data_IF_961007178919
#
_entry.id   IF_961007178919
#
_cell.length_a   1.000
_cell.length_b   1.000
_cell.length_c   1.000
_cell.angle_alpha   90.00
_cell.angle_beta   90.00
_cell.angle_gamma   90.00
#
_symmetry.space_group_name_H-M   'P 1'
#
loop_
_entity.id
_entity.type
_entity.pdbx_description
1 polymer ?
#
# COMPACT_ATOMS: atom_id res chain seq x y z
N UNK A 1 -24.33 -7.21 -14.37
CA UNK A 1 -24.35 -8.52 -15.52
C UNK A 1 -25.34 -9.49 -14.87
N UNK A 2 -25.83 -10.54 -15.60
CA UNK A 2 -26.72 -11.56 -15.64
C UNK A 2 -26.22 -12.73 -15.25
N UNK A 3 -24.65 -12.75 -15.12
CA UNK A 3 -24.18 -14.55 -15.05
C UNK A 3 -23.66 -14.53 -13.89
N UNK A 4 -23.35 -13.65 -13.19
CA UNK A 4 -22.93 -13.17 -11.31
C UNK A 4 -24.00 -13.77 -10.65
N UNK A 5 -24.24 -15.33 -10.26
CA UNK A 5 -24.63 -15.71 -9.54
C UNK A 5 -24.34 -16.17 -8.21
N UNK A 6 -22.94 -15.89 -7.75
CA UNK A 6 -22.80 -16.25 -6.42
C UNK A 6 -21.47 -15.12 -6.59
N UNK A 7 -20.84 -14.87 -7.24
CA UNK A 7 -19.64 -13.63 -6.92
C UNK A 7 -20.52 -12.16 -6.98
N UNK A 8 -21.80 -12.14 -8.17
CA UNK A 8 -22.34 -11.06 -7.59
C UNK A 8 -22.82 -10.12 -6.35
N UNK A 9 -22.72 -8.83 -6.40
CA UNK A 9 -22.83 -8.13 -5.44
C UNK A 9 -24.57 -7.92 -4.64
N UNK A 10 -25.11 -9.15 -5.83
CA UNK A 10 -26.59 -9.60 -5.29
C UNK A 10 -26.63 -9.84 -3.46
N UNK A 11 -25.16 -9.84 -2.96
CA UNK A 11 -25.03 -10.57 -1.42
C UNK A 11 -24.74 -9.09 -0.93
N UNK A 12 -25.39 -8.79 0.37
CA UNK A 12 -25.36 -7.25 0.75
C UNK A 12 -24.21 -7.29 1.48
N UNK A 13 -23.40 -7.97 2.01
CA UNK A 13 -22.16 -8.30 3.07
C UNK A 13 -20.78 -8.43 2.24
N UNK A 14 -20.26 -7.46 2.12
CA UNK A 14 -18.75 -7.97 1.52
C UNK A 14 -17.98 -9.30 1.89
N UNK A 15 -17.79 -10.39 1.12
CA UNK A 15 -16.81 -11.23 1.91
C UNK A 15 -15.51 -10.75 2.47
N UNK A 16 -15.60 -11.53 3.66
CA UNK A 16 -14.11 -11.74 4.56
C UNK A 16 -13.63 -12.82 4.49
N UNK A 17 -12.28 -12.98 4.59
CA UNK A 17 -12.09 -14.62 3.92
C UNK A 17 -10.59 -14.73 5.46
N UNK A 18 -11.17 -15.49 6.49
CA UNK A 18 -10.16 -15.93 7.76
C UNK A 18 -9.27 -16.74 7.53
N UNK A 19 -8.17 -16.70 8.41
CA UNK A 19 -6.95 -18.13 7.89
C UNK A 19 -6.36 -17.57 9.35
N UNK A 20 -6.26 -18.70 9.93
CA UNK A 20 -5.21 -18.28 11.17
C UNK A 20 -4.86 -17.07 11.73
N UNK A 21 -6.12 -16.06 12.17
CA UNK A 21 -6.25 -15.10 12.32
C UNK A 21 -6.31 -13.56 11.75
N UNK A 22 -5.88 -14.00 10.18
CA UNK A 22 -5.51 -12.98 9.40
C UNK A 22 -7.56 -12.87 8.93
N UNK A 23 -7.52 -11.63 8.64
CA UNK A 23 -8.87 -11.12 7.51
C UNK A 23 -8.58 -10.70 6.58
N UNK A 24 -8.86 -10.80 5.42
CA UNK A 24 -8.50 -10.36 4.32
C UNK A 24 -9.93 -9.87 3.90
N UNK A 25 -9.98 -8.64 3.05
CA UNK A 25 -11.27 -8.10 2.93
C UNK A 25 -11.63 -6.94 3.88
N UNK A 26 -11.15 -6.96 4.58
CA UNK A 26 -11.52 -6.10 6.19
C UNK A 26 -10.87 -4.57 6.05
N UNK A 27 -11.40 -4.07 7.62
CA UNK A 27 -10.27 -2.42 7.39
C UNK A 27 -9.15 -2.57 7.19
N UNK A 28 -8.51 -3.77 7.98
CA UNK A 28 -7.01 -4.11 7.86
C UNK A 28 -6.98 -4.16 6.00
N UNK A 29 -5.73 -3.47 5.97
CA UNK A 29 -4.63 -3.88 4.88
C UNK A 29 -3.78 -4.71 4.84
N UNK A 30 -4.03 -5.88 4.07
CA UNK A 30 -3.13 -7.26 4.39
C UNK A 30 -1.89 -6.97 3.65
N UNK A 31 -0.94 -6.75 3.98
CA UNK A 31 0.62 -7.59 3.54
C UNK A 31 1.29 -8.07 3.03
N UNK A 32 1.51 -8.61 2.05
CA UNK A 32 1.81 -9.91 1.69
C UNK A 32 3.27 -10.07 0.90
N UNK A 33 4.18 -10.31 1.64
CA UNK A 33 5.40 -9.93 0.73
C UNK A 33 6.41 -11.54 0.47
N UNK A 34 7.67 -11.21 0.13
CA UNK A 34 8.35 -12.48 -0.53
C UNK A 34 9.13 -12.36 -1.74
N UNK A 35 9.96 -13.64 -1.94
CA UNK A 35 10.60 -13.48 -3.49
C UNK A 35 9.46 -14.24 -4.64
N UNK A 36 9.75 -13.79 -5.74
CA UNK A 36 9.53 -14.10 -6.94
C UNK A 36 9.76 -15.99 -6.78
N UNK A 37 10.56 -16.09 -6.42
CA UNK A 37 11.18 -17.58 -6.82
C UNK A 37 11.65 -18.01 -5.50
N UNK A 38 11.33 -19.24 -5.20
CA UNK A 38 11.67 -19.90 -3.74
C UNK A 38 13.41 -20.41 -4.47
N UNK A 39 14.41 -20.33 -3.51
CA UNK A 39 15.64 -20.13 -4.07
C UNK A 39 16.72 -21.04 -2.92
N UNK A 40 16.35 -20.58 -1.83
CA UNK A 40 17.10 -21.29 -1.00
C UNK A 40 16.37 -21.51 0.57
N UNK A 41 16.56 -21.91 1.62
CA UNK A 41 16.18 -21.90 2.85
C UNK A 41 16.61 -20.63 3.81
N UNK A 42 18.12 -20.23 3.60
CA UNK A 42 18.25 -18.91 3.59
C UNK A 42 17.92 -17.68 3.53
N UNK A 43 17.72 -17.81 2.38
CA UNK A 43 16.69 -16.54 1.17
C UNK A 43 15.18 -16.57 1.80
N UNK A 44 14.97 -17.68 1.69
CA UNK A 44 13.28 -17.75 2.15
C UNK A 44 13.06 -17.36 3.79
N UNK A 45 14.38 -18.14 4.95
CA UNK A 45 13.90 -17.10 6.17
C UNK A 45 14.47 -15.73 6.28
N UNK A 46 15.57 -15.45 5.42
CA UNK A 46 15.60 -13.71 5.46
C UNK A 46 14.19 -13.08 4.85
N UNK A 47 14.05 -13.61 3.87
CA UNK A 47 12.34 -13.13 3.34
C UNK A 47 10.96 -12.74 4.60
N UNK A 48 10.92 -13.99 5.38
CA UNK A 48 9.95 -14.19 6.16
C UNK A 48 10.71 -13.52 7.28
N UNK A 49 11.87 -12.92 7.86
CA UNK A 49 12.14 -11.94 8.60
C UNK A 49 11.49 -10.58 8.20
N UNK A 50 11.91 -10.07 7.28
CA UNK A 50 12.12 -9.05 6.51
C UNK A 50 10.34 -8.71 6.49
N UNK A 51 9.25 -9.70 5.81
CA UNK A 51 8.28 -9.45 6.14
C UNK A 51 7.43 -9.11 7.18
N UNK A 52 7.40 -9.86 8.18
CA UNK A 52 7.15 -9.78 9.28
C UNK A 52 7.38 -8.50 10.23
N UNK A 53 8.79 -7.91 9.80
CA UNK A 53 9.15 -6.39 10.25
C UNK A 53 8.40 -5.51 9.56
N UNK A 54 8.12 -5.69 8.10
CA UNK A 54 7.56 -4.52 7.84
C UNK A 54 5.85 -4.98 8.12
N UNK A 55 5.40 -5.67 9.15
CA UNK A 55 4.03 -5.88 9.21
C UNK A 55 3.17 -6.74 8.72
N UNK A 56 3.80 -7.74 7.45
CA UNK A 56 3.45 -8.71 6.50
C UNK A 56 2.92 -9.78 7.57
N UNK A 57 1.66 -10.25 6.90
CA UNK A 57 1.41 -11.39 7.18
C UNK A 57 0.99 -12.51 6.69
N UNK A 58 1.69 -12.67 5.37
CA UNK A 58 1.51 -13.87 4.59
C UNK A 58 2.96 -13.33 3.71
N UNK A 59 3.64 -14.85 3.62
CA UNK A 59 5.22 -15.44 2.99
C UNK A 59 4.37 -15.81 1.45
N UNK A 60 4.77 -15.00 0.44
CA UNK A 60 4.72 -15.63 -0.53
C UNK A 60 6.14 -16.27 -1.36
N UNK A 61 5.91 -17.29 -2.10
CA UNK A 61 6.84 -17.62 -2.98
C UNK A 61 6.73 -18.70 -4.33
N UNK A 62 7.69 -18.33 -4.73
CA UNK A 62 7.35 -19.44 -6.19
C UNK A 62 7.72 -20.22 -6.08
N UNK A 63 7.10 -22.06 -5.80
CA UNK A 63 7.92 -22.89 -6.06
C UNK A 63 7.60 -24.04 -7.47
N UNK A 64 6.86 -23.39 -8.30
CA UNK A 64 6.82 -23.51 -9.52
C UNK A 64 6.64 -22.45 -10.10
N UNK A 65 7.32 -22.83 -11.49
CA UNK A 65 7.51 -21.57 -12.22
C UNK A 65 7.21 -21.44 -13.69
N UNK A 66 6.21 -21.11 -14.16
CA UNK A 66 5.63 -21.23 -15.54
C UNK A 66 6.25 -19.78 -16.14
N UNK A 67 7.75 -20.72 -16.89
CA UNK A 67 8.59 -20.16 -17.59
C UNK A 67 8.18 -19.66 -19.25
N UNK A 68 8.10 -18.76 -19.79
CA UNK A 68 8.08 -18.42 -21.18
C UNK A 68 9.17 -19.43 -21.74
N UNK A 69 10.18 -19.27 -21.50
CA UNK A 69 11.59 -20.18 -21.73
C UNK A 69 11.35 -21.67 -20.96
N UNK A 70 11.88 -22.74 -21.56
CA UNK A 70 11.71 -23.84 -20.90
C UNK A 70 13.16 -23.99 -20.29
N UNK A 71 14.56 -23.61 -21.19
CA UNK A 71 15.94 -23.55 -19.92
C UNK A 71 15.74 -22.39 -18.81
N UNK A 72 14.96 -21.80 -18.57
CA UNK A 72 14.88 -20.86 -17.08
C UNK A 72 14.87 -21.76 -16.41
N UNK A 73 15.18 -20.84 -15.29
CA UNK A 73 14.77 -21.32 -13.51
C UNK A 73 13.90 -22.18 -13.62
N UNK A 74 12.66 -22.93 -13.25
CA UNK A 74 11.14 -23.44 -13.10
C UNK A 74 10.79 -23.88 -11.69
N UNK A 75 11.29 -23.64 -10.66
CA UNK A 75 11.31 -23.87 -9.47
C UNK A 75 11.94 -24.80 -8.38
N UNK A 76 11.88 -25.49 -7.22
CA UNK A 76 12.39 -26.35 -6.53
C UNK A 76 11.27 -27.41 -6.83
N UNK A 77 10.09 -27.25 -6.54
CA UNK A 77 8.93 -27.92 -6.20
C UNK A 77 8.77 -28.50 -5.01
N UNK A 78 8.68 -29.51 -4.88
CA UNK A 78 8.77 -29.87 -3.13
C UNK A 78 9.73 -29.21 -1.95
N UNK A 79 11.17 -29.27 -2.49
CA UNK A 79 12.10 -28.49 -1.62
C UNK A 79 11.92 -26.91 -1.57
N UNK A 80 11.31 -26.61 -2.14
CA UNK A 80 11.40 -25.04 -2.03
C UNK A 80 10.20 -24.83 -1.50
N UNK A 81 9.09 -25.74 -1.37
CA UNK A 81 7.85 -26.07 -0.46
C UNK A 81 8.14 -25.86 0.72
N UNK A 82 8.98 -27.11 1.40
CA UNK A 82 9.51 -26.97 2.62
C UNK A 82 10.14 -26.10 3.07
N UNK A 83 11.08 -25.00 2.09
CA UNK A 83 11.34 -24.18 2.80
C UNK A 83 10.50 -22.59 2.90
N UNK A 84 9.67 -22.58 2.13
CA UNK A 84 8.43 -21.73 2.03
C UNK A 84 7.49 -21.70 3.43
N UNK A 85 7.38 -23.28 3.56
CA UNK A 85 6.57 -23.73 5.05
C UNK A 85 7.21 -23.11 6.18
N UNK A 86 8.22 -23.46 6.21
CA UNK A 86 9.28 -23.63 7.59
C UNK A 86 9.65 -22.15 7.71
N UNK A 87 9.87 -21.19 7.23
CA UNK A 87 10.29 -19.89 6.71
C UNK A 87 8.88 -18.96 7.85
N UNK A 88 7.76 -19.19 6.98
CA UNK A 88 6.69 -18.69 7.16
C UNK A 88 6.34 -19.18 8.95
N UNK A 89 6.21 -20.46 9.16
CA UNK A 89 6.18 -20.59 10.47
C UNK A 89 6.70 -20.32 11.51
N UNK A 90 8.47 -20.22 11.25
CA UNK A 90 9.31 -19.30 12.45
C UNK A 90 9.10 -17.93 12.51
N UNK A 91 8.16 -17.55 11.69
CA UNK A 91 8.13 -16.07 11.53
C UNK A 91 6.46 -16.08 12.06
N UNK A 92 5.84 -17.09 11.97
CA UNK A 92 4.03 -16.81 12.13
C UNK A 92 3.49 -15.91 11.63
N UNK A 93 4.00 -16.59 10.17
CA UNK A 93 3.36 -16.10 8.83
C UNK A 93 2.16 -16.69 8.48
N UNK A 94 1.47 -16.68 7.71
CA UNK A 94 0.99 -17.53 6.78
C UNK A 94 1.81 -17.36 5.47
N UNK A 95 2.10 -18.12 4.60
CA UNK A 95 2.06 -18.59 3.20
C UNK A 95 1.26 -19.38 1.95
N UNK A 96 1.67 -18.44 1.19
CA UNK A 96 0.89 -18.72 -0.31
C UNK A 96 2.21 -18.91 -1.09
N UNK A 97 1.70 -20.04 -2.08
CA UNK A 97 2.47 -20.26 -3.58
C UNK A 97 1.55 -20.27 -4.32
N UNK A 98 2.03 -20.64 -6.19
CA UNK A 98 1.50 -20.51 -7.29
C UNK A 98 1.11 -22.22 -7.51
N UNK A 99 -0.26 -22.79 -7.51
CA UNK A 99 -0.57 -24.02 -8.56
C UNK A 99 -0.39 -23.51 -9.82
N UNK A 100 0.01 -24.47 -10.85
CA UNK A 100 -0.40 -24.38 -11.90
C UNK A 100 -1.02 -25.34 -13.09
N UNK A 101 -1.09 -26.46 -12.23
CA UNK A 101 -1.64 -27.59 -13.14
C UNK A 101 -2.56 -28.72 -11.87
N UNK A 102 -2.87 -29.83 -11.87
CA UNK A 102 -3.42 -30.92 -10.54
C UNK A 102 -1.88 -31.35 -9.89
N UNK A 103 -1.25 -31.80 -10.37
CA UNK A 103 -0.09 -32.46 -9.42
C UNK A 103 0.51 -31.60 -9.03
N UNK A 104 0.79 -30.17 -9.17
CA UNK A 104 1.23 -29.02 -8.28
C UNK A 104 0.13 -28.65 -7.25
N UNK A 105 -0.86 -28.81 -7.82
CA UNK A 105 -2.15 -28.72 -6.77
C UNK A 105 -1.78 -29.60 -5.50
N UNK A 106 -2.47 -31.27 -5.82
CA UNK A 106 -2.18 -32.25 -5.20
C UNK A 106 -0.74 -31.87 -4.01
N UNK A 107 0.26 -31.71 -4.60
CA UNK A 107 1.68 -31.28 -4.10
C UNK A 107 1.57 -30.38 -2.65
N UNK A 108 0.88 -29.13 -2.78
CA UNK A 108 0.66 -27.80 -2.22
C UNK A 108 -0.45 -28.24 -1.35
N UNK A 109 -1.15 -28.36 -1.66
CA UNK A 109 -2.52 -28.22 -1.37
C UNK A 109 -2.52 -28.62 0.69
N UNK A 110 -1.87 -29.62 1.18
CA UNK A 110 -1.95 -29.68 2.26
C UNK A 110 -1.08 -29.10 3.39
N UNK A 111 0.05 -28.23 2.76
CA UNK A 111 0.95 -27.65 3.38
C UNK A 111 0.80 -25.84 3.68
N UNK A 112 0.41 -25.48 2.55
CA UNK A 112 -0.37 -24.15 2.44
C UNK A 112 -1.34 -23.55 2.69
N UNK A 113 -1.14 -22.50 3.29
CA UNK A 113 -2.38 -21.58 4.02
C UNK A 113 -3.39 -20.89 2.45
N UNK A 114 -2.81 -20.57 1.73
CA UNK A 114 -3.51 -19.79 0.31
C UNK A 114 -3.02 -20.33 -0.77
N UNK A 115 -3.82 -21.06 -1.49
CA UNK A 115 -3.17 -21.13 -2.86
C UNK A 115 -3.28 -20.13 -4.08
N UNK A 116 -2.55 -19.95 -4.92
CA UNK A 116 -2.18 -18.60 -6.04
C UNK A 116 -2.81 -19.26 -7.69
N UNK A 117 -3.63 -18.95 -8.15
CA UNK A 117 -3.87 -19.28 -9.75
C UNK A 117 -2.92 -18.26 -10.76
N UNK A 118 -2.28 -18.21 -11.47
CA UNK A 118 -1.42 -16.70 -11.41
C UNK A 118 -2.09 -16.43 -12.91
N UNK A 119 -1.73 -15.47 -13.32
CA UNK A 119 -2.35 -14.95 -14.68
C UNK A 119 -2.87 -15.72 -15.47
N UNK A 120 -1.88 -16.15 -16.02
CA UNK A 120 -1.47 -17.38 -16.90
C UNK A 120 -2.54 -18.19 -17.56
N UNK A 121 -3.14 -18.70 -16.02
CA UNK A 121 -3.95 -19.97 -15.44
C UNK A 121 -5.55 -19.57 -14.98
N UNK A 122 -5.55 -17.89 -15.13
CA UNK A 122 -6.90 -17.09 -14.87
C UNK A 122 -8.36 -18.11 -15.89
N UNK A 123 -7.80 -18.30 -16.73
CA UNK A 123 -9.19 -19.62 -17.88
C UNK A 123 -8.35 -20.57 -17.80
N UNK A 124 -8.01 -21.59 -16.77
CA UNK A 124 -7.58 -22.72 -17.11
C UNK A 124 -8.69 -23.54 -15.89
N UNK A 125 -10.17 -23.47 -16.48
CA UNK A 125 -11.46 -23.88 -16.15
C UNK A 125 -11.12 -25.39 -15.06
N UNK A 126 -10.15 -26.07 -15.98
CA UNK A 126 -10.39 -27.10 -15.08
C UNK A 126 -9.48 -27.07 -14.06
N UNK A 127 -8.32 -26.53 -14.20
CA UNK A 127 -7.59 -25.95 -12.53
C UNK A 127 -8.65 -25.28 -11.45
N UNK A 128 -9.05 -24.49 -12.20
CA UNK A 128 -10.23 -23.51 -11.57
C UNK A 128 -11.49 -24.20 -10.33
N UNK A 129 -11.95 -25.82 -11.54
CA UNK A 129 -13.35 -26.64 -10.67
C UNK A 129 -12.37 -27.32 -9.56
N UNK A 130 -11.06 -27.91 -10.05
CA UNK A 130 -9.97 -28.14 -8.93
C UNK A 130 -9.79 -27.90 -8.07
N UNK A 131 -9.13 -26.69 -7.51
CA UNK A 131 -8.89 -25.76 -6.88
C UNK A 131 -10.47 -25.35 -5.71
N UNK A 132 -11.52 -25.04 -6.44
CA UNK A 132 -13.04 -25.00 -6.12
C UNK A 132 -13.32 -26.02 -5.19
N UNK A 133 -13.03 -27.06 -5.54
CA UNK A 133 -13.16 -28.46 -4.51
C UNK A 133 -12.88 -28.21 -3.24
N UNK A 134 -11.27 -27.65 -2.96
CA UNK A 134 -10.46 -27.62 -2.04
C UNK A 134 -10.76 -26.69 -0.89
N UNK A 135 -10.89 -26.38 0.57
CA UNK A 135 -11.16 -25.31 1.35
C UNK A 135 -10.16 -25.06 1.94
N UNK A 136 -9.56 -23.86 0.75
CA UNK A 136 -8.34 -23.26 1.10
C UNK A 136 -8.91 -22.04 0.29
N UNK A 137 -8.47 -20.89 1.14
CA UNK A 137 -8.44 -19.41 0.45
C UNK A 137 -7.90 -19.57 -1.35
N UNK A 138 -7.81 -18.53 -2.31
CA UNK A 138 -7.51 -18.87 -3.48
C UNK A 138 -7.22 -17.17 -3.67
N UNK A 139 -6.17 -17.24 -4.23
CA UNK A 139 -5.82 -16.00 -4.60
C UNK A 139 -6.22 -16.22 -5.83
N UNK A 140 -7.07 -15.29 -6.90
CA UNK A 140 -7.07 -15.38 -8.45
C UNK A 140 -6.36 -14.08 -9.14
N UNK A 141 -5.40 -14.45 -9.74
CA UNK A 141 -4.60 -13.16 -10.66
C UNK A 141 -5.35 -13.01 -11.76
N UNK A 142 -5.71 -11.60 -12.14
CA UNK A 142 -6.45 -11.35 -13.43
C UNK A 142 -5.59 -11.78 -14.23
N UNK A 143 -5.83 -11.96 -15.36
CA UNK A 143 -5.37 -12.84 -17.14
C UNK A 143 -4.67 -11.31 -17.62
N UNK A 144 -4.17 -11.55 -18.39
CA UNK A 144 -2.83 -10.77 -19.18
C UNK A 144 -3.76 -9.63 -19.78
N UNK A 145 -4.73 -10.05 -20.77
CA UNK A 145 -6.03 -9.33 -21.06
C UNK A 145 -7.32 -9.40 -21.37
N UNK A 146 -7.53 -10.13 -20.13
CA UNK A 146 -8.96 -10.16 -19.38
C UNK A 146 -9.51 -9.04 -18.96
N UNK A 147 -10.95 -9.11 -19.61
CA UNK A 147 -11.74 -8.12 -18.79
C UNK A 147 -12.47 -8.37 -17.66
N UNK A 148 -12.65 -7.71 -16.89
CA UNK A 148 -13.33 -7.38 -15.41
C UNK A 148 -14.43 -8.64 -15.80
N UNK A 149 -14.86 -8.50 -16.77
CA UNK A 149 -16.43 -9.60 -16.63
C UNK A 149 -15.83 -10.98 -16.47
N UNK A 150 -14.76 -11.65 -17.67
CA UNK A 150 -14.25 -12.83 -17.67
C UNK A 150 -13.46 -12.82 -16.27
N UNK A 151 -12.89 -12.20 -15.72
CA UNK A 151 -12.39 -12.62 -14.20
C UNK A 151 -12.51 -12.48 -13.15
N UNK A 152 -14.47 -12.11 -12.95
CA UNK A 152 -15.44 -11.96 -12.03
C UNK A 152 -15.76 -13.97 -12.68
N UNK A 153 -16.30 -13.71 -14.27
CA UNK A 153 -16.97 -15.42 -14.16
C UNK A 153 -15.84 -16.70 -14.04
N UNK A 154 -14.55 -16.15 -14.08
CA UNK A 154 -13.58 -17.01 -13.82
C UNK A 154 -13.46 -16.92 -12.19
N UNK A 155 -13.64 -16.01 -11.04
CA UNK A 155 -13.91 -16.93 -9.88
C UNK A 155 -15.57 -17.78 -9.80
N UNK A 156 -16.17 -17.16 -10.71
CA UNK A 156 -17.32 -18.02 -10.15
C UNK A 156 -17.24 -19.44 -10.60
N UNK A 157 -16.20 -19.90 -11.80
CA UNK A 157 -16.36 -21.24 -11.46
C UNK A 157 -15.49 -21.86 -10.20
N UNK A 158 -14.88 -21.10 -9.75
CA UNK A 158 -14.36 -21.67 -7.72
C UNK A 158 -15.47 -20.96 -7.12
N UNK A 159 -16.24 -20.12 -7.20
CA UNK A 159 -17.37 -20.98 -6.09
C UNK A 159 -18.62 -21.55 -6.65
N UNK A 160 -18.92 -22.01 -7.93
CA UNK A 160 -19.90 -22.89 -8.09
C UNK A 160 -19.02 -24.40 -8.11
N UNK A 161 -17.65 -24.43 -8.18
CA UNK A 161 -16.97 -25.69 -7.60
C UNK A 161 -17.23 -26.12 -5.61
N UNK A 162 -17.65 -25.23 -5.06
CA UNK A 162 -18.09 -25.48 -3.76
C UNK A 162 -17.18 -24.46 -2.60
N UNK A 163 -16.09 -23.56 -3.39
CA UNK A 163 -15.56 -22.75 -2.76
C UNK A 163 -15.37 -21.82 -3.04
N UNK A 164 -16.33 -20.95 -1.21
CA UNK A 164 -16.25 -19.01 -1.41
C UNK A 164 -15.27 -18.07 -1.28
N UNK A 165 -14.24 -19.11 -0.63
CA UNK A 165 -13.38 -17.97 0.09
C UNK A 165 -12.05 -17.47 -0.91
N UNK A 166 -12.48 -16.78 -2.08
CA UNK A 166 -12.23 -16.22 -3.31
C UNK A 166 -11.53 -15.13 -2.88
N UNK A 167 -9.77 -14.26 -3.08
CA UNK A 167 -9.71 -13.15 -3.61
C UNK A 167 -9.00 -12.86 -5.12
N UNK A 168 -9.46 -11.94 -5.59
CA UNK A 168 -9.39 -11.44 -6.16
C UNK A 168 -7.88 -10.50 -6.64
N UNK A 169 -7.13 -10.91 -7.31
CA UNK A 169 -5.54 -9.93 -7.82
C UNK A 169 -5.75 -9.81 -9.00
N UNK A 170 -5.79 -8.21 -8.90
CA UNK A 170 -5.48 -7.15 -10.07
C UNK A 170 -3.90 -7.27 -10.29
N UNK A 171 -3.12 -7.43 -11.17
CA UNK A 171 -1.92 -7.16 -11.81
C UNK A 171 -1.30 -6.56 -12.81
N UNK A 172 -2.15 -5.78 -13.92
CA UNK A 172 -2.44 -5.20 -14.40
C UNK A 172 -2.33 -5.87 -16.10
N UNK A 173 -2.76 -5.06 -16.84
CA UNK A 173 -3.46 -5.92 -18.52
C UNK A 173 -2.36 -5.60 -19.45
N UNK A 174 -1.97 -6.10 -20.42
CA UNK A 174 -1.81 -5.78 -21.53
C UNK A 174 -2.01 -4.69 -22.59
N UNK A 175 -1.08 -3.81 -22.54
CA UNK A 175 -1.46 -2.78 -23.27
C UNK A 175 -0.38 -2.62 -24.65
N UNK A 176 -0.50 -1.38 -25.23
CA UNK A 176 0.63 -0.69 -26.01
C UNK A 176 2.03 -0.09 -25.62
N UNK A 177 1.17 0.03 -24.26
CA UNK A 177 2.53 0.82 -23.63
C UNK A 177 3.87 -0.34 -23.16
N UNK A 178 4.93 0.88 -23.31
CA UNK A 178 6.46 -0.10 -23.46
C UNK A 178 6.84 0.02 -22.00
N UNK A 179 6.69 1.60 -21.56
CA UNK A 179 7.68 1.95 -20.62
C UNK A 179 6.98 1.07 -18.76
N UNK A 180 6.01 0.34 -18.93
CA UNK A 180 5.84 -1.18 -17.53
C UNK A 180 5.29 -2.10 -18.59
N UNK A 181 5.94 -3.48 -17.71
CA UNK A 181 5.86 -4.45 -18.44
C UNK A 181 4.42 -5.33 -18.73
N UNK A 182 3.24 -4.25 -17.70
CA UNK A 182 1.64 -4.16 -18.20
C UNK A 182 1.34 -2.85 -17.33
N UNK A 183 0.19 -2.22 -18.22
CA UNK A 183 -0.62 -0.86 -17.23
C UNK A 183 -1.35 -1.56 -16.21
N UNK A 184 -1.05 -1.12 -15.18
CA UNK A 184 -1.88 -1.28 -13.63
C UNK A 184 -3.59 -0.75 -14.13
N UNK A 185 -4.24 -1.43 -14.11
CA UNK A 185 -5.68 -1.15 -14.01
C UNK A 185 -6.02 -0.78 -12.88
N UNK A 186 -5.97 0.46 -12.59
CA UNK A 186 -6.56 0.51 -11.25
C UNK A 186 -7.97 1.12 -10.88
N UNK A 187 -8.75 0.77 -11.94
CA UNK A 187 -10.15 1.61 -12.29
C UNK A 187 -10.70 -0.02 -11.76
N UNK A 188 -10.18 -1.24 -11.96
CA UNK A 188 -10.34 -2.50 -12.02
C UNK A 188 -10.81 -3.17 -10.18
N UNK A 189 -10.38 -1.79 -9.42
CA UNK A 189 -10.39 -2.32 -8.28
C UNK A 189 -11.36 -1.79 -7.99
N UNK A 190 -12.07 -0.97 -7.84
CA UNK A 190 -13.19 -0.04 -7.56
C UNK A 190 -14.66 -1.05 -8.56
N UNK A 191 -14.27 -1.21 -9.49
CA UNK A 191 -15.56 -1.78 -10.46
C UNK A 191 -15.11 -3.28 -10.30
N UNK A 192 -14.36 -3.95 -9.38
CA UNK A 192 -14.65 -5.33 -9.39
C UNK A 192 -15.12 -5.33 -7.93
N UNK A 193 -14.88 -4.53 -7.23
CA UNK A 193 -15.71 -4.29 -5.71
C UNK A 193 -17.07 -3.94 -6.00
N UNK A 194 -17.37 -3.34 -6.93
CA UNK A 194 -18.53 -2.45 -7.15
C UNK A 194 -19.69 -3.83 -7.38
N UNK A 195 -19.09 -4.65 -8.63
CA UNK A 195 -19.72 -5.72 -9.55
C UNK A 195 -19.79 -7.06 -8.47
N UNK A 196 -18.47 -7.50 -7.55
CA UNK A 196 -18.56 -8.31 -6.68
C UNK A 196 -18.42 -7.91 -5.29
N UNK A 197 -19.02 -8.99 -4.71
CA UNK A 197 -18.78 -8.99 -3.05
C UNK A 197 -17.03 -9.76 -2.25
N UNK A 198 -16.58 -9.90 -3.26
CA UNK A 198 -15.14 -10.57 -2.75
C UNK A 198 -13.75 -9.35 -2.66
N UNK A 199 -13.42 -9.87 -1.62
CA UNK A 199 -11.64 -9.02 -1.63
C UNK A 199 -11.14 -8.78 -2.86
N UNK A 200 -10.57 -7.52 -2.79
CA UNK A 200 -9.55 -7.58 -4.40
C UNK A 200 -8.67 -6.74 -3.80
N UNK A 201 -7.17 -7.30 -4.24
CA UNK A 201 -5.79 -7.04 -3.70
C UNK A 201 -4.92 -6.91 -5.31
N UNK A 202 -3.78 -5.89 -4.76
CA UNK A 202 -2.94 -5.40 -5.93
C UNK A 202 -1.98 -6.01 -5.83
N UNK A 203 -0.76 -6.43 -6.75
CA UNK A 203 0.04 -6.90 -7.34
C UNK A 203 0.79 -5.93 -8.15
N UNK A 204 1.38 -4.57 -7.04
CA UNK A 204 2.15 -3.61 -7.88
C UNK A 204 3.62 -4.44 -8.66
N UNK A 205 4.21 -5.51 -8.42
CA UNK A 205 5.21 -5.52 -8.66
C UNK A 205 5.05 -6.48 -10.37
N UNK A 206 4.39 -7.19 -10.18
CA UNK A 206 4.39 -8.01 -12.21
C UNK A 206 3.52 -7.07 -12.69
N UNK A 207 2.43 -6.33 -12.61
CA UNK A 207 2.12 -5.07 -12.92
C UNK A 207 2.99 -4.05 -13.62
N UNK A 208 4.02 -3.26 -12.79
CA UNK A 208 4.70 -2.58 -13.33
C UNK A 208 6.40 -3.00 -13.89
N UNK A 209 7.01 -4.37 -13.24
CA UNK A 209 7.62 -5.08 -13.80
C UNK A 209 8.93 -3.79 -13.58
N UNK A 210 8.29 -3.22 -12.46
CA UNK A 210 9.73 -1.66 -12.78
C UNK A 210 9.87 -1.54 -10.83
N UNK A 211 11.12 -1.63 -9.59
CA UNK A 211 10.78 -1.71 -8.79
C UNK A 211 10.80 -0.12 -8.09
N UNK A 212 10.78 0.65 -8.91
CA UNK A 212 10.90 2.03 -8.58
C UNK A 212 9.78 2.99 -8.91
N UNK A 213 8.96 2.01 -9.59
CA UNK A 213 7.24 2.40 -9.19
C UNK A 213 6.77 1.53 -8.52
N UNK A 214 6.93 0.71 -7.72
CA UNK A 214 5.97 -0.52 -6.44
C UNK A 214 5.40 0.64 -5.15
N UNK A 215 6.30 1.49 -5.04
CA UNK A 215 5.93 2.02 -3.92
C UNK A 215 4.90 3.19 -4.43
N UNK A 216 5.02 3.78 -5.55
CA UNK A 216 3.60 4.85 -5.69
C UNK A 216 2.85 4.11 -6.01
N UNK A 217 2.81 3.13 -6.91
CA UNK A 217 1.39 1.93 -7.54
C UNK A 217 0.73 1.49 -5.88
N UNK A 218 1.73 1.19 -5.37
CA UNK A 218 1.20 0.19 -3.90
C UNK A 218 0.68 1.62 -3.15
N UNK A 219 0.87 3.16 -2.81
CA UNK A 219 0.06 3.73 -2.66
C UNK A 219 -1.31 4.28 -3.36
N UNK A 220 -0.99 4.21 -4.00
CA UNK A 220 -2.31 4.03 -5.03
C UNK A 220 -3.49 2.62 -4.96
N UNK A 221 -2.93 2.00 -4.90
CA UNK A 221 -3.51 0.56 -5.05
C UNK A 221 -4.46 0.58 -3.46
N UNK A 222 -3.82 1.31 -2.58
CA UNK A 222 -4.65 1.39 -1.07
C UNK A 222 -5.48 2.58 -1.69
N UNK A 223 -4.92 3.98 -1.94
CA UNK A 223 -6.10 4.74 -2.26
C UNK A 223 -7.44 4.56 -2.94
N UNK A 224 -7.35 4.05 -4.06
CA UNK A 224 -8.27 2.78 -4.86
C UNK A 224 -9.10 2.18 -4.19
N UNK A 225 -8.60 1.93 -2.71
CA UNK A 225 -9.65 0.98 -2.22
C UNK A 225 -9.31 -0.88 -2.20
N UNK A 226 -7.90 -1.06 -2.76
CA UNK A 226 -7.36 -2.53 -2.46
C UNK A 226 -7.42 -3.04 -0.89
N UNK A 227 -8.14 -4.06 -0.51
CA UNK A 227 -8.02 -4.81 0.87
C UNK A 227 -6.89 -5.33 0.72
N UNK A 228 -5.79 -5.33 -0.09
CA UNK A 228 -4.63 -5.68 0.70
C UNK A 228 -2.99 -5.39 -0.33
N UNK A 229 -1.73 -6.14 -0.42
CA UNK A 229 -1.11 -6.15 -1.69
C UNK A 229 -0.01 -7.09 -1.19
N UNK A 230 0.35 -7.38 -2.55
CA UNK A 230 1.40 -8.47 -3.05
C UNK A 230 2.45 -8.60 -3.60
N UNK A 231 3.88 -7.94 -3.07
CA UNK A 231 4.69 -7.52 -3.48
C UNK A 231 6.06 -8.09 -3.26
N UNK A 232 6.64 -8.14 -4.12
CA UNK A 232 8.34 -8.63 -4.48
C UNK A 232 9.24 -8.24 -3.98
N UNK A 233 9.64 -8.97 -2.49
CA UNK A 233 10.89 -8.75 -2.13
C UNK A 233 11.87 -9.55 -1.90
N UNK A 234 13.13 -9.28 -2.16
CA UNK A 234 14.40 -10.23 -2.19
C UNK A 234 15.39 -9.66 -1.18
N UNK A 235 16.05 -10.85 -0.46
CA UNK A 235 17.21 -10.41 1.06
C UNK A 235 18.88 -10.00 -0.46
N UNK A 236 18.68 -10.29 -1.79
CA UNK A 236 19.66 -9.56 -2.64
C UNK A 236 19.48 -9.81 -4.09
N UNK A 237 18.43 -8.63 -4.56
CA UNK A 237 18.03 -8.47 -5.61
C UNK A 237 18.66 -8.91 -7.09
N UNK A 238 20.29 -8.25 -6.64
CA UNK A 238 20.93 -8.55 -7.86
C UNK A 238 21.20 -9.50 -7.99
N UNK A 239 21.27 -10.80 -7.20
CA UNK A 239 21.32 -12.33 -7.35
C UNK A 239 20.37 -13.01 -7.67
N UNK A 240 18.99 -12.12 -7.76
CA UNK A 240 17.85 -13.24 -7.71
C UNK A 240 18.01 -14.03 -8.81
N UNK A 241 17.38 -14.98 -9.10
CA UNK A 241 17.30 -16.25 -10.16
C UNK A 241 16.34 -15.92 -10.69
N UNK A 242 15.14 -15.17 -10.29
CA UNK A 242 14.14 -14.83 -11.16
C UNK A 242 13.47 -12.95 -10.76
N UNK A 243 13.21 -12.28 -11.43
CA UNK A 243 12.64 -10.92 -11.28
C UNK A 243 13.09 -10.38 -10.32
N UNK A 244 14.64 -10.13 -10.55
CA UNK A 244 15.66 -9.46 -9.40
C UNK A 244 15.10 -7.64 -9.64
N UNK A 245 15.62 -7.27 -10.92
CA UNK A 245 15.27 -5.87 -10.94
C UNK A 245 13.98 -5.22 -10.59
N UNK A 246 13.13 -6.29 -10.34
CA UNK A 246 11.63 -5.34 -9.88
C UNK A 246 11.78 -5.46 -8.36
N UNK A 247 12.14 -6.70 -7.90
CA UNK A 247 12.16 -7.14 -6.63
C UNK A 247 12.70 -5.88 -5.53
N UNK A 248 12.19 -5.35 -4.66
CA UNK A 248 12.15 -4.59 -3.72
C UNK A 248 13.39 -5.13 -2.79
N UNK A 249 14.86 -4.41 -1.92
CA UNK A 249 15.52 -4.88 -0.99
C UNK A 249 14.65 -5.15 0.12
N UNK A 250 15.11 -5.24 1.15
CA UNK A 250 14.23 -5.87 2.39
C UNK A 250 14.36 -4.14 3.37
N UNK A 251 15.25 -3.33 2.63
CA UNK A 251 15.29 -1.82 3.49
C UNK A 251 13.84 -1.12 2.59
N UNK A 252 13.59 -1.08 1.28
CA UNK A 252 12.56 -0.40 1.01
C UNK A 252 11.53 -1.07 0.96
N UNK A 253 10.91 -2.42 1.45
CA UNK A 253 10.32 -2.89 1.55
C UNK A 253 9.74 -2.19 2.92
N UNK A 254 10.71 -2.60 3.96
CA UNK A 254 10.53 -2.08 5.21
C UNK A 254 9.91 -0.62 5.38
N UNK A 255 10.53 0.24 4.43
CA UNK A 255 10.29 1.91 4.04
C UNK A 255 8.70 2.02 3.78
N UNK A 256 8.28 1.32 2.79
CA UNK A 256 7.50 0.91 1.37
C UNK A 256 6.40 0.73 2.87
N UNK A 257 5.96 0.02 3.92
CA UNK A 257 5.57 -0.59 4.70
C UNK A 257 4.84 0.72 5.79
N UNK A 258 6.09 1.19 6.23
CA UNK A 258 5.73 2.65 6.94
C UNK A 258 4.77 3.60 6.30
N UNK A 259 5.34 4.26 4.99
CA UNK A 259 4.26 4.80 4.35
C UNK A 259 2.53 4.52 3.87
N UNK A 260 2.93 3.23 3.79
CA UNK A 260 1.57 2.67 3.63
C UNK A 260 0.04 2.80 4.77
N UNK A 261 1.10 2.97 5.96
CA UNK A 261 0.00 3.39 7.32
C UNK A 261 -1.02 4.98 7.10
N UNK A 262 -0.11 5.79 6.31
CA UNK A 262 -0.16 6.67 6.26
C UNK A 262 -1.85 7.32 4.98
N UNK A 263 -1.14 6.43 4.19
CA UNK A 263 -2.24 6.43 3.02
C UNK A 263 -3.56 5.73 3.49
N UNK A 264 -3.00 4.59 3.89
CA UNK A 264 -4.64 3.54 4.74
C UNK A 264 -5.39 4.12 5.52
N UNK A 265 -5.23 5.27 6.53
CA UNK A 265 -5.56 5.87 7.53
C UNK A 265 -6.68 7.43 6.77
N UNK A 266 -6.02 7.97 5.67
CA UNK A 266 -6.14 8.70 4.54
C UNK A 266 -7.79 7.82 4.04
N UNK A 267 -7.97 6.79 3.81
CA UNK A 267 -8.92 6.39 3.29
C UNK A 267 -9.25 5.55 4.10
N UNK A 268 -9.97 5.93 4.99
CA UNK A 268 -10.49 4.83 6.72
C UNK A 268 -10.16 3.28 6.60
N UNK A 269 -9.33 2.63 6.21
CA UNK A 269 -8.12 1.53 6.33
C UNK A 269 -7.10 1.29 7.29
N UNK A 270 -7.28 0.27 7.94
CA UNK A 270 -5.70 0.60 8.63
C UNK A 270 -4.51 -0.70 8.45
N UNK A 271 -3.84 -0.19 8.87
CA UNK A 271 -2.58 -1.52 8.31
C UNK A 271 -1.24 -0.97 9.54
N UNK A 272 -1.07 -2.26 10.15
CA UNK A 272 -0.28 -2.60 11.11
C UNK A 272 0.78 -2.71 10.45
N UNK A 273 1.62 -1.83 11.05
CA UNK A 273 3.13 -2.34 10.78
C UNK A 273 4.28 -3.05 11.89
N UNK A 274 4.72 -3.77 11.05
CA UNK A 274 5.94 -4.38 11.72
C UNK A 274 7.30 -4.05 12.77
N UNK A 275 7.17 -4.37 13.65
CA UNK A 275 8.04 -3.48 15.27
C UNK A 275 7.24 -2.10 15.96
N UNK A 276 5.83 -2.33 16.06
CA UNK A 276 5.37 -1.69 16.70
C UNK A 276 5.00 -3.07 17.88
N UNK A 277 6.37 -3.42 18.73
CA UNK A 277 6.10 -3.33 20.59
C UNK A 277 5.28 -2.77 20.55
N UNK A 278 3.69 -3.93 21.39
CA UNK A 278 2.69 -3.08 22.07
C UNK A 278 2.59 -1.53 21.76
N UNK A 279 1.36 -1.31 20.87
CA UNK A 279 1.17 0.35 20.83
C UNK A 279 0.84 0.85 22.05
N UNK A 280 0.83 0.22 23.29
CA UNK A 280 0.81 1.13 25.00
C UNK A 280 2.09 1.13 25.39
N UNK A 281 2.89 0.52 24.60
CA UNK A 281 4.35 0.80 25.32
C UNK A 281 5.08 1.95 25.09
N UNK A 282 5.40 2.92 26.43
CA UNK A 282 5.58 4.05 26.54
C UNK A 282 6.57 4.74 25.31
N UNK A 283 7.51 3.74 24.94
CA UNK A 283 8.73 4.23 23.52
C UNK A 283 7.48 3.99 22.07
N UNK A 284 6.21 3.91 22.06
CA UNK A 284 5.61 3.82 21.07
C UNK A 284 4.88 5.09 21.23
N UNK A 285 4.29 5.46 22.32
CA UNK A 285 3.33 6.61 22.66
C UNK A 285 4.12 7.79 22.27
N UNK A 286 5.18 7.92 22.93
CA UNK A 286 6.49 8.80 22.50
C UNK A 286 7.01 8.96 21.21
N UNK A 287 6.85 7.99 20.14
CA UNK A 287 7.37 8.04 18.72
C UNK A 287 5.92 8.64 18.35
N UNK A 288 4.97 8.36 18.61
CA UNK A 288 3.65 8.68 18.50
C UNK A 288 3.30 10.45 18.68
N UNK A 289 3.87 10.44 19.87
CA UNK A 289 3.97 12.39 20.01
C UNK A 289 5.03 13.21 19.01
N UNK A 290 6.11 12.56 19.27
CA UNK A 290 7.51 12.83 18.16
C UNK A 290 6.70 13.32 16.51
N UNK A 291 5.66 12.13 16.08
CA UNK A 291 4.83 12.01 14.97
C UNK A 291 4.43 13.31 14.55
N UNK A 292 3.22 13.74 15.69
CA UNK A 292 3.11 14.50 15.53
C UNK A 292 3.35 15.98 16.08
N UNK A 293 4.31 16.13 16.75
CA UNK A 293 5.22 17.63 16.87
C UNK A 293 5.59 17.70 15.71
N UNK A 294 6.66 16.60 14.88
CA UNK A 294 6.94 17.07 13.74
C UNK A 294 5.83 17.69 12.55
N UNK A 295 4.68 17.52 12.72
CA UNK A 295 3.62 17.99 11.56
C UNK A 295 2.79 18.92 12.20
N UNK A 296 3.14 19.34 13.42
CA UNK A 296 2.87 20.62 13.87
C UNK A 296 3.60 21.81 13.08
N UNK A 297 4.79 21.02 13.64
CA UNK A 297 5.93 22.18 13.34
C UNK A 297 6.00 22.49 11.33
N UNK A 298 5.65 21.43 10.76
CA UNK A 298 5.82 21.59 9.03
C UNK A 298 4.32 22.52 8.59
N UNK A 299 3.19 22.46 9.63
CA UNK A 299 1.62 23.16 9.12
C UNK A 299 1.81 24.49 9.93
N UNK A 300 2.97 24.74 10.70
CA UNK A 300 3.36 26.43 11.06
C UNK A 300 4.09 26.62 9.90
N UNK A 301 5.14 26.14 9.46
CA UNK A 301 6.07 26.45 8.82
C UNK A 301 5.40 27.10 7.08
N UNK A 302 4.08 26.19 6.75
CA UNK A 302 3.10 26.31 5.64
C UNK A 302 2.33 27.37 5.75
N UNK A 303 1.80 27.98 6.86
CA UNK A 303 0.97 28.58 7.30
C UNK A 303 1.85 30.09 7.42
N UNK A 304 3.06 30.00 7.64
CA UNK A 304 3.77 31.36 7.45
C UNK A 304 4.19 31.46 5.62
N UNK A 305 4.52 30.22 5.10
CA UNK A 305 4.62 30.69 3.96
C UNK A 305 3.23 31.78 3.18
N UNK A 306 2.44 31.32 3.51
CA UNK A 306 1.10 31.41 3.08
C UNK A 306 0.58 32.86 4.12
N UNK A 307 0.64 33.12 4.91
CA UNK A 307 0.73 34.12 5.57
C UNK A 307 1.76 35.40 4.95
N UNK A 308 2.56 34.90 4.29
CA UNK A 308 3.62 36.15 3.29
C UNK A 308 3.43 36.55 2.66
N UNK A 309 2.39 35.48 1.81
CA UNK A 309 1.94 35.40 0.49
C UNK A 309 0.33 36.71 0.69
N UNK A 310 -0.32 36.47 1.68
CA UNK A 310 -1.47 37.01 2.19
C UNK A 310 -0.65 38.89 2.46
N UNK A 311 0.58 39.02 3.30
CA UNK A 311 1.21 40.02 3.15
C UNK A 311 1.45 40.98 2.05
N UNK A 312 2.09 40.04 1.12
CA UNK A 312 2.68 40.64 0.00
C UNK A 312 0.93 41.64 -1.15
N UNK A 313 -0.21 40.33 -1.21
CA UNK A 313 -1.57 40.68 -1.47
C UNK A 313 -2.20 41.83 -0.99
N UNK A 314 -2.21 42.13 0.37
CA UNK A 314 -2.66 42.85 1.42
C UNK A 314 -1.80 44.61 0.93
N UNK A 315 -0.68 44.69 0.62
CA UNK A 315 0.07 45.79 0.37
C UNK A 315 -0.87 46.13 -0.67
N UNK A 316 -0.15 45.17 -1.86
CA UNK A 316 -0.70 45.75 -3.25
C UNK A 316 -2.27 46.16 -2.89
N UNK A 317 -3.52 45.62 -2.62
CA UNK A 317 -4.63 46.10 -2.81
C UNK A 317 -4.92 46.93 -1.50
N UNK A 318 -4.24 47.35 -1.08
CA UNK A 318 -4.14 48.22 0.33
C UNK A 318 -5.27 48.40 1.15
N UNK A 319 -5.38 46.98 1.48
CA UNK A 319 -6.33 46.22 2.54
C UNK A 319 -5.76 46.24 3.84
N UNK A 320 -6.93 46.64 5.00
CA UNK A 320 -5.93 46.73 6.07
C UNK A 320 -7.68 45.45 7.11
N UNK A 321 -7.40 44.83 7.87
CA UNK A 321 -8.11 43.52 8.34
C UNK A 321 -7.78 43.63 9.68
N UNK A 322 -9.20 44.50 10.53
CA UNK A 322 -8.69 44.76 12.09
C UNK A 322 -9.32 43.53 13.01
N UNK A 323 -9.80 43.08 12.22
CA UNK A 323 -11.02 41.81 12.89
C UNK A 323 -10.48 40.25 12.56
N UNK A 324 -10.24 39.51 11.31
CA UNK A 324 -9.54 38.76 11.31
C UNK A 324 -9.27 37.84 12.42
N UNK A 325 -7.97 38.35 13.44
CA UNK A 325 -7.31 37.28 14.16
C UNK A 325 -8.36 36.95 15.57
N UNK A 326 -9.78 37.97 16.02
CA UNK A 326 -10.37 37.28 16.79
C UNK A 326 -11.62 36.18 16.02
N UNK A 327 -12.17 36.56 14.41
CA UNK A 327 -12.65 35.60 13.91
C UNK A 327 -11.53 34.17 14.12
N UNK A 328 -10.68 33.72 14.03
CA UNK A 328 -10.14 33.07 13.51
C UNK A 328 -9.84 32.18 14.48
N UNK A 329 -9.49 33.49 16.11
CA UNK A 329 -9.40 32.66 17.52
C UNK A 329 -10.65 31.86 17.86
N UNK A 330 -12.01 32.94 17.52
CA UNK A 330 -13.40 32.12 17.74
C UNK A 330 -13.53 30.80 16.94
N UNK A 331 -13.37 30.83 15.99
CA UNK A 331 -13.42 29.59 15.10
C UNK A 331 -12.91 28.38 15.79
N UNK A 332 -11.79 28.50 16.21
CA UNK A 332 -10.55 27.75 16.35
C UNK A 332 -11.02 27.48 18.08
N UNK A 333 -11.27 28.10 18.68
CA UNK A 333 -11.75 27.68 20.19
C UNK A 333 -13.50 26.82 20.26
N UNK A 334 -14.04 26.64 19.13
CA UNK A 334 -14.56 26.02 18.78
C UNK A 334 -14.97 24.92 18.55
N UNK A 335 -13.69 25.12 17.32
CA UNK A 335 -12.96 23.19 17.18
C UNK A 335 -12.22 22.38 17.95
N UNK A 336 -11.55 23.49 19.19
CA UNK A 336 -10.94 22.63 20.44
C UNK A 336 -11.72 22.24 21.31
N UNK A 337 -12.85 22.95 21.16
CA UNK A 337 -13.97 22.17 22.40
C UNK A 337 -14.38 21.08 21.49
N UNK A 338 -14.90 21.50 20.15
CA UNK A 338 -15.46 19.87 19.64
C UNK A 338 -14.60 18.27 19.84
N UNK A 339 -13.07 19.17 19.39
CA UNK A 339 -12.16 18.16 19.84
C UNK A 339 -11.74 17.72 21.14
N UNK A 340 -12.26 18.11 22.52
CA UNK A 340 -12.02 17.74 23.53
C UNK A 340 -10.85 18.29 24.39
N UNK A 341 -9.89 19.48 23.33
CA UNK A 341 -8.57 20.22 23.30
C UNK A 341 -9.14 21.43 24.38
N UNK A 342 -8.70 21.60 25.52
CA UNK A 342 -8.54 22.89 26.48
C UNK A 342 -8.68 23.90 25.46
N UNK A 343 -9.85 24.80 25.43
CA UNK A 343 -9.98 25.88 24.42
C UNK A 343 -8.60 27.49 25.10
N UNK A 344 -8.29 27.27 26.22
CA UNK A 344 -7.30 28.25 26.71
C UNK A 344 -6.13 28.09 26.20
N UNK A 345 -5.54 26.48 25.68
CA UNK A 345 -4.50 26.33 24.97
C UNK A 345 -4.48 27.43 23.47
N UNK A 346 -5.55 27.05 22.94
CA UNK A 346 -6.10 27.78 21.54
C UNK A 346 -5.56 29.63 21.68
N UNK A 347 -6.49 29.98 22.85
CA UNK A 347 -6.23 31.43 23.55
C UNK A 347 -4.70 31.51 23.81
N UNK A 348 -3.83 30.83 24.31
CA UNK A 348 -2.59 31.41 24.34
C UNK A 348 -1.58 30.86 23.30
N UNK A 349 -1.77 29.54 22.36
CA UNK A 349 -0.56 29.55 21.09
C UNK A 349 -0.87 30.55 20.23
N UNK A 350 -2.45 30.87 20.03
CA UNK A 350 -2.67 31.42 18.17
C UNK A 350 -2.09 32.60 18.39
N UNK A 351 -1.71 33.59 19.44
CA UNK A 351 -1.41 35.15 19.73
C UNK A 351 0.19 34.60 18.89
N UNK A 352 1.00 34.22 19.67
CA UNK A 352 2.33 33.82 19.86
C UNK A 352 2.49 33.29 18.26
N UNK A 353 2.00 32.02 17.56
CA UNK A 353 1.96 32.07 16.05
C UNK A 353 1.30 33.30 15.16
N UNK A 354 0.44 33.98 15.52
CA UNK A 354 0.24 35.71 14.86
C UNK A 354 1.38 36.81 15.08
N UNK A 355 2.07 36.79 16.11
CA UNK A 355 2.98 37.53 16.67
C UNK A 355 4.09 37.17 15.71
N UNK A 356 4.50 35.43 15.73
CA UNK A 356 6.01 35.18 15.16
C UNK A 356 5.73 35.71 13.89
N UNK A 357 4.38 35.36 12.79
CA UNK A 357 4.19 35.99 11.63
C UNK A 357 4.45 37.20 10.95
N UNK A 358 4.30 38.09 12.48
CA UNK A 358 3.72 40.03 12.01
C UNK A 358 5.84 40.25 11.93
N UNK A 359 6.30 39.25 13.22
CA UNK A 359 7.65 39.62 12.97
C UNK A 359 8.39 38.86 12.10
N UNK A 360 8.00 38.18 11.31
CA UNK A 360 8.70 37.57 9.64
C UNK A 360 8.49 38.10 8.87
N UNK A 361 7.09 39.05 8.73
CA UNK A 361 6.75 39.83 8.04
C UNK A 361 7.94 41.27 7.68
N UNK A 362 7.52 41.76 8.83
CA UNK A 362 8.69 42.70 9.51
C UNK A 362 10.15 42.39 8.83
N UNK A 363 10.67 41.55 9.39
CA UNK A 363 12.01 41.22 9.30
C UNK A 363 12.30 40.53 7.81
N UNK A 364 11.03 40.25 6.89
CA UNK A 364 11.54 40.09 5.10
C UNK A 364 11.22 40.95 4.55
N UNK A 365 10.36 42.10 5.07
CA UNK A 365 10.66 44.02 4.44
C UNK A 365 11.77 44.64 5.10
N UNK A 366 12.57 44.82 5.82
CA UNK A 366 13.51 45.30 6.34
C UNK A 366 14.48 44.60 5.46
N UNK A 367 14.75 43.10 5.05
CA UNK A 367 16.16 42.53 4.23
C UNK A 367 15.59 43.26 2.72
N UNK A 368 14.59 43.25 2.41
CA UNK A 368 14.47 43.50 1.09
C UNK A 368 14.22 45.38 0.67
N UNK A 369 14.37 46.23 1.53
CA UNK A 369 14.39 47.28 1.57
C UNK A 369 15.93 47.92 1.85
N UNK A 370 16.68 46.91 2.75
CA UNK A 370 18.34 46.81 2.42
C UNK A 370 18.71 46.25 0.84
N UNK A 371 18.41 45.58 0.58
CA UNK A 371 18.76 44.77 -0.91
C UNK A 371 18.62 46.46 -2.02
N UNK A 372 17.03 47.06 -1.55
CA UNK A 372 16.94 47.06 -2.45
C UNK A 372 17.88 49.03 -2.58
N UNK A 373 18.21 49.33 -1.45
CA UNK A 373 19.33 50.54 -1.05
C UNK A 373 20.55 50.20 -1.70
N UNK A 374 20.83 49.02 -1.45
CA UNK A 374 22.19 48.44 -2.08
C UNK A 374 21.95 48.58 -3.65
N UNK A 375 21.37 48.29 -4.31
CA UNK A 375 20.82 48.16 -5.74
C UNK A 375 20.78 49.65 -6.43
N UNK A 376 20.72 50.62 -5.59
CA UNK A 376 20.23 52.25 -6.11
C UNK A 376 21.48 52.94 -5.74
N UNK A 377 22.46 52.00 -5.57
CA UNK A 377 23.69 52.90 -5.34
C UNK A 377 25.01 51.74 -6.74
N UNK A 378 24.92 52.12 -7.74
CA UNK A 378 25.96 51.48 -8.43
C UNK A 378 27.30 52.25 -8.15
N UNK A 379 28.27 51.17 -7.49
CA UNK A 379 29.71 51.57 -7.08
C UNK A 379 30.27 52.50 -8.14
N UNK A 380 30.46 53.71 -8.17
CA UNK A 380 31.01 54.26 -8.96
C UNK A 380 32.38 54.10 -8.79
N UNK A 381 33.29 53.06 -9.18
CA UNK A 381 34.46 52.97 -9.14
C UNK A 381 35.32 54.34 -10.14
N UNK A 382 36.29 54.71 -9.45
CA UNK A 382 37.58 55.59 -9.71
C UNK A 382 38.46 55.32 -8.75
#
# INVERSE_FOLDING_TARGET
MKDLKLAGRLITARSTIEVNGVRIGGKEIILMGGPCAVESSLQMSQSAETVKKAGGKVLRGGVFKPRTSPYSFQGLGLEGLNYLVQAAKEQNLLCVTEVIDAPSLDLVVDKVDILQIGARNMQNFELLKLAGKINKPIILKRGLSATIEEWLLAAEYILAAGNSRVILCERGIRTFEPSTRNTLDLSAVGVAKELSHLPVIVDPSHAAGRRDLIASLSKAAIAAGADGLLIETHPNPAEAVSDGPQSLTPEQFIQLAGELGVVAESVNKVFAFGGQEDENTLESLRAQIDRVDQRIIEHLADRMEIVRKVGDQKRMDRVKDTNREKEIIKRLVNLATELQLPSELVRKIYPLIFESAVQSQIKSKLVRDQEAEQSYYPISSK
#
